data_IF_586986954281
#
_entry.id   IF_586986954281
#
_cell.length_a   1.000
_cell.length_b   1.000
_cell.length_c   1.000
_cell.angle_alpha   90.00
_cell.angle_beta   90.00
_cell.angle_gamma   90.00
#
_symmetry.space_group_name_H-M   'P 1'
#
loop_
_entity.id
_entity.type
_entity.pdbx_description
1 polymer ?
#
# COMPACT_ATOMS: atom_id res chain seq x y z
N UNK A 1 -0.05 21.81 59.53
CA UNK A 1 1.38 21.81 59.05
C UNK A 1 0.99 21.76 57.41
N UNK A 2 1.46 22.25 56.79
CA UNK A 2 0.92 22.77 55.65
C UNK A 2 0.77 21.57 53.84
N UNK A 3 -0.04 21.14 53.16
CA UNK A 3 0.12 20.20 52.20
C UNK A 3 0.71 21.29 50.79
N UNK A 4 2.08 20.43 50.68
CA UNK A 4 3.13 21.26 49.22
C UNK A 4 2.37 20.56 48.64
N UNK A 5 1.72 20.96 47.34
CA UNK A 5 1.38 20.45 46.22
C UNK A 5 2.05 21.34 45.03
N UNK A 6 3.40 20.79 44.57
CA UNK A 6 4.04 21.23 44.00
C UNK A 6 4.05 20.65 42.39
N UNK A 7 3.62 21.80 41.64
CA UNK A 7 3.70 21.38 40.39
C UNK A 7 3.61 20.56 39.05
N UNK A 8 2.56 20.19 38.38
CA UNK A 8 2.31 19.95 36.78
C UNK A 8 3.45 20.13 36.39
N UNK A 9 4.24 19.25 36.02
CA UNK A 9 5.50 18.98 34.87
C UNK A 9 4.53 18.55 33.84
N UNK A 10 4.23 20.05 32.45
CA UNK A 10 4.05 19.44 31.44
C UNK A 10 4.84 19.05 30.26
N UNK A 11 5.06 17.50 30.30
CA UNK A 11 6.02 16.87 29.46
C UNK A 11 5.45 16.56 28.22
N UNK A 12 5.73 17.58 27.40
CA UNK A 12 5.19 17.96 26.05
C UNK A 12 6.43 17.19 25.34
N UNK A 13 6.24 15.43 25.58
CA UNK A 13 7.22 14.62 25.41
C UNK A 13 7.01 14.27 23.41
N UNK A 14 7.32 14.83 22.34
CA UNK A 14 7.30 14.68 21.43
C UNK A 14 7.09 13.51 20.79
N UNK A 15 6.13 13.53 19.72
CA UNK A 15 5.67 12.55 18.55
C UNK A 15 6.20 11.97 17.94
N UNK A 16 7.50 12.75 17.57
CA UNK A 16 8.73 12.36 16.86
C UNK A 16 9.20 10.80 16.48
N UNK A 17 9.23 10.15 17.25
CA UNK A 17 9.61 9.30 17.35
C UNK A 17 8.77 7.77 16.29
N UNK A 18 7.77 8.08 16.02
CA UNK A 18 7.10 6.93 15.18
C UNK A 18 6.77 7.12 13.73
N UNK A 19 6.84 8.63 13.44
CA UNK A 19 6.84 9.36 12.14
C UNK A 19 8.05 8.50 11.24
N UNK A 20 9.13 8.21 11.13
CA UNK A 20 9.60 7.51 10.50
C UNK A 20 10.21 6.18 10.44
N UNK A 21 9.72 5.66 11.71
CA UNK A 21 9.53 3.66 11.61
C UNK A 21 9.00 3.18 10.27
N UNK A 22 7.51 4.21 10.05
CA UNK A 22 6.88 3.16 8.93
C UNK A 22 7.57 3.66 7.63
N UNK A 23 8.33 5.09 7.56
CA UNK A 23 8.91 5.14 6.58
C UNK A 23 10.27 4.39 6.18
N UNK A 24 10.97 4.28 7.26
CA UNK A 24 12.31 3.00 6.80
C UNK A 24 11.67 1.81 6.65
N UNK A 25 10.34 1.01 7.41
CA UNK A 25 9.85 -0.11 6.88
C UNK A 25 9.48 -0.28 5.62
N UNK A 26 8.92 0.84 4.81
CA UNK A 26 8.84 1.27 3.50
C UNK A 26 9.61 0.88 2.39
N UNK A 27 11.13 1.93 2.79
CA UNK A 27 12.03 1.90 1.95
C UNK A 27 12.72 0.57 1.94
N UNK A 28 12.91 -0.26 3.31
CA UNK A 28 13.82 -1.68 3.52
C UNK A 28 12.84 -2.32 2.88
N UNK A 29 11.23 -2.14 2.57
CA UNK A 29 10.66 -3.63 1.76
C UNK A 29 10.74 -3.15 0.56
N UNK A 30 10.74 -2.02 -0.24
CA UNK A 30 10.88 -1.64 -1.29
C UNK A 30 12.15 -2.16 -1.99
N UNK A 31 13.24 -2.04 -1.16
CA UNK A 31 14.42 -2.19 -1.76
C UNK A 31 14.63 -4.21 -1.72
N UNK A 32 14.42 -4.49 -0.73
CA UNK A 32 13.87 -6.47 -1.01
C UNK A 32 13.25 -6.37 -2.39
N UNK A 33 11.95 -5.82 -2.58
CA UNK A 33 11.10 -5.65 -4.21
C UNK A 33 11.79 -5.32 -5.08
N UNK A 34 12.96 -4.27 -5.27
CA UNK A 34 13.50 -3.81 -6.74
C UNK A 34 15.01 -4.33 -6.64
N UNK A 35 15.40 -5.60 -5.68
CA UNK A 35 16.62 -6.34 -5.66
C UNK A 35 16.84 -7.36 -6.63
N UNK A 36 17.43 -7.33 -7.92
CA UNK A 36 17.20 -7.98 -9.15
C UNK A 36 18.12 -9.27 -8.75
N UNK A 37 18.64 -9.93 -7.68
CA UNK A 37 18.59 -10.85 -6.94
C UNK A 37 18.02 -11.71 -6.68
N UNK A 38 16.59 -11.21 -6.48
CA UNK A 38 15.48 -12.22 -6.02
C UNK A 38 14.96 -13.04 -7.82
N UNK A 39 15.27 -14.21 -6.94
CA UNK A 39 14.80 -15.01 -8.16
C UNK A 39 13.84 -14.82 -8.97
N UNK A 40 12.52 -14.27 -8.34
CA UNK A 40 11.48 -13.92 -9.30
C UNK A 40 11.19 -12.90 -10.61
N UNK A 41 12.75 -13.13 -11.44
CA UNK A 41 12.69 -12.69 -12.33
C UNK A 41 12.03 -13.36 -13.72
N UNK A 42 11.02 -14.06 -13.60
CA UNK A 42 10.71 -15.14 -14.33
C UNK A 42 9.80 -13.62 -15.58
N UNK A 43 10.17 -13.93 -16.72
CA UNK A 43 9.64 -12.59 -16.97
C UNK A 43 8.02 -13.70 -17.52
N UNK A 44 6.97 -12.46 -17.45
CA UNK A 44 5.17 -13.15 -17.62
C UNK A 44 5.28 -13.18 -19.27
N UNK A 45 4.84 -14.31 -19.93
CA UNK A 45 5.31 -14.48 -21.53
C UNK A 45 3.87 -13.37 -22.03
N UNK A 46 4.04 -12.96 -22.73
CA UNK A 46 3.41 -11.32 -23.84
C UNK A 46 1.56 -11.95 -23.40
N UNK A 47 1.33 -13.12 -23.92
CA UNK A 47 0.13 -13.72 -23.82
C UNK A 47 -0.74 -13.77 -22.82
N UNK A 48 -0.20 -13.90 -21.30
CA UNK A 48 -0.76 -13.96 -20.19
C UNK A 48 -0.62 -12.45 -20.05
N UNK A 49 0.21 -12.08 -20.34
CA UNK A 49 0.05 -10.37 -19.48
C UNK A 49 -1.38 -9.73 -20.66
N UNK A 50 -1.52 -9.85 -21.79
CA UNK A 50 -2.72 -9.97 -22.42
C UNK A 50 -4.21 -10.12 -22.03
N UNK A 51 -4.21 -11.62 -21.49
CA UNK A 51 -5.19 -12.13 -20.84
C UNK A 51 -5.30 -11.23 -19.57
N UNK A 52 -4.42 -10.97 -19.22
CA UNK A 52 -4.47 -10.43 -17.78
C UNK A 52 -4.81 -9.29 -17.84
N UNK A 53 -4.31 -8.33 -18.53
CA UNK A 53 -5.03 -6.92 -19.58
C UNK A 53 -6.20 -6.50 -19.36
N UNK A 54 -6.44 -7.93 -20.49
CA UNK A 54 -8.17 -7.98 -20.84
C UNK A 54 -9.40 -8.31 -20.05
N UNK A 55 -8.62 -8.53 -18.39
CA UNK A 55 -9.91 -8.07 -17.79
C UNK A 55 -10.92 -7.49 -17.57
N UNK A 56 -12.38 -7.46 -17.84
CA UNK A 56 -12.57 -6.34 -17.09
C UNK A 56 -14.12 -6.26 -16.33
N UNK A 57 -14.38 -7.61 -16.04
CA UNK A 57 -15.39 -7.79 -15.25
C UNK A 57 -15.17 -7.32 -13.74
N UNK A 58 -15.75 -6.60 -13.52
CA UNK A 58 -15.49 -5.87 -11.76
C UNK A 58 -15.86 -7.35 -10.62
N UNK A 59 -16.58 -8.21 -10.62
CA UNK A 59 -16.43 -9.24 -9.83
C UNK A 59 -15.66 -9.90 -10.11
N UNK A 60 -15.16 -10.35 -11.11
CA UNK A 60 -13.97 -11.02 -11.45
C UNK A 60 -12.28 -10.53 -10.49
N UNK A 61 -12.87 -8.89 -10.93
CA UNK A 61 -11.60 -8.40 -10.17
C UNK A 61 -11.55 -7.94 -8.83
N UNK A 62 -12.77 -8.45 -8.09
CA UNK A 62 -13.78 -8.37 -6.52
C UNK A 62 -12.37 -9.74 -6.24
N UNK A 63 -12.82 -10.56 -6.82
CA UNK A 63 -12.47 -12.08 -6.14
C UNK A 63 -11.26 -12.09 -6.37
N UNK A 64 -10.34 -11.97 -7.14
CA UNK A 64 -9.25 -11.91 -7.39
C UNK A 64 -8.54 -10.90 -6.58
N UNK A 65 -8.91 -10.03 -5.79
CA UNK A 65 -8.54 -8.90 -4.83
C UNK A 65 -8.68 -9.57 -3.66
N UNK A 66 -9.86 -10.31 -3.19
CA UNK A 66 -10.08 -11.32 -2.15
C UNK A 66 -8.79 -11.99 -1.80
N UNK A 67 -8.87 -12.89 -2.94
CA UNK A 67 -7.79 -14.05 -2.41
C UNK A 67 -6.20 -13.16 -2.35
N UNK A 68 -6.13 -12.74 -3.48
CA UNK A 68 -4.88 -11.45 -2.49
C UNK A 68 -4.90 -11.50 -1.35
N UNK A 69 -5.54 -10.30 -0.86
CA UNK A 69 -5.57 -9.59 0.41
C UNK A 69 -5.86 -10.41 1.99
N UNK A 70 -7.00 -10.94 1.75
CA UNK A 70 -7.48 -12.10 2.53
C UNK A 70 -6.98 -13.32 2.64
N UNK A 71 -7.03 -14.06 1.56
CA UNK A 71 -6.80 -15.28 1.34
C UNK A 71 -4.65 -15.34 1.52
N UNK A 72 -4.35 -14.35 1.46
CA UNK A 72 -3.18 -14.29 1.13
C UNK A 72 -2.40 -15.18 -0.17
N UNK A 73 -2.90 -15.59 -1.21
CA UNK A 73 -2.77 -15.96 -2.26
C UNK A 73 -1.93 -14.99 -3.06
N UNK A 74 -0.60 -15.34 -3.30
CA UNK A 74 0.34 -15.04 -4.37
C UNK A 74 0.08 -15.13 -5.80
N UNK A 75 0.67 -14.65 -6.97
CA UNK A 75 0.81 -15.43 -8.18
C UNK A 75 1.84 -15.72 -7.99
N UNK A 76 2.01 -17.31 -9.15
CA UNK A 76 2.79 -17.74 -9.25
C UNK A 76 4.02 -17.27 -10.48
N UNK A 77 3.19 -16.50 -10.72
CA UNK A 77 3.56 -15.21 -12.38
C UNK A 77 3.99 -14.17 -11.51
N UNK A 78 4.80 -12.90 -12.22
CA UNK A 78 4.72 -11.54 -12.11
C UNK A 78 3.44 -11.38 -12.80
N UNK A 79 3.04 -10.16 -11.96
CA UNK A 79 2.12 -9.56 -12.83
C UNK A 79 2.21 -8.33 -13.30
N UNK A 80 1.23 -7.48 -14.53
CA UNK A 80 1.25 -6.33 -14.96
C UNK A 80 0.77 -5.35 -13.94
N UNK A 81 1.56 -4.46 -13.41
CA UNK A 81 1.08 -3.43 -12.57
C UNK A 81 -0.05 -2.78 -12.64
N UNK A 82 -0.10 -2.71 -14.34
CA UNK A 82 -1.84 -1.71 -14.28
C UNK A 82 -2.66 -3.18 -14.28
N UNK A 83 -2.53 -3.99 -14.35
CA UNK A 83 -3.85 -4.98 -13.82
C UNK A 83 -3.91 -5.26 -12.11
N UNK A 84 -2.18 -4.84 -12.08
CA UNK A 84 -2.74 -5.41 -10.07
C UNK A 84 -2.98 -3.68 -9.53
N UNK A 85 -3.00 -2.74 -10.03
CA UNK A 85 -3.80 -1.56 -9.86
C UNK A 85 -4.75 -1.90 -10.03
N UNK A 86 -5.68 -2.38 -11.11
CA UNK A 86 -6.95 -2.61 -11.46
C UNK A 86 -7.65 -2.96 -10.38
N UNK A 87 -7.30 -4.19 -9.63
CA UNK A 87 -7.51 -4.89 -8.96
C UNK A 87 -7.97 -4.40 -7.78
N UNK A 88 -6.74 -3.72 -7.15
CA UNK A 88 -6.77 -3.35 -5.52
C UNK A 88 -8.06 -2.13 -6.12
N UNK A 89 -8.31 -1.43 -6.72
CA UNK A 89 -8.88 -0.43 -7.01
C UNK A 89 -10.27 -0.42 -6.74
N UNK A 90 -10.77 -1.90 -7.38
CA UNK A 90 -11.93 -2.42 -7.47
C UNK A 90 -12.31 -3.03 -6.07
N UNK A 91 -11.29 -3.88 -4.97
CA UNK A 91 -11.06 -3.86 -4.18
C UNK A 91 -11.64 -2.88 -2.52
N UNK A 92 -10.75 -2.09 -2.91
CA UNK A 92 -10.96 -1.09 -2.37
C UNK A 92 -12.49 0.00 -2.76
N UNK A 93 -13.04 0.15 -3.68
CA UNK A 93 -14.32 0.69 -4.18
C UNK A 93 -15.21 -0.34 -3.33
N UNK A 94 -15.53 -1.81 -3.55
CA UNK A 94 -16.25 -3.20 -2.59
C UNK A 94 -15.93 -2.66 -1.27
N UNK A 95 -14.74 -2.23 -0.81
CA UNK A 95 -14.52 -2.23 0.76
C UNK A 95 -15.13 -0.93 1.31
N UNK A 96 -15.26 -0.15 0.61
CA UNK A 96 -15.85 1.72 1.02
C UNK A 96 -14.79 2.04 1.24
N UNK A 97 -13.16 2.15 0.91
CA UNK A 97 -12.27 2.44 1.57
C UNK A 97 -11.28 3.37 0.22
N UNK A 98 -12.15 3.29 -1.01
CA UNK A 98 -11.47 4.06 -1.83
C UNK A 98 -12.34 5.29 -1.78
N UNK A 99 -11.85 6.38 -1.91
CA UNK A 99 -12.20 7.47 -1.86
C UNK A 99 -13.37 7.91 -3.33
N UNK A 100 -14.22 8.25 -3.16
CA UNK A 100 -15.31 7.75 -4.44
C UNK A 100 -15.89 9.35 -4.79
N UNK A 101 -15.18 9.97 -5.69
CA UNK A 101 -14.96 12.10 -5.43
C UNK A 101 -14.26 12.66 -4.86
N UNK A 102 -13.29 11.81 -4.28
CA UNK A 102 -12.25 12.92 -3.80
C UNK A 102 -10.71 13.39 -4.24
N UNK A 103 -10.92 14.48 -4.74
CA UNK A 103 -9.77 14.99 -5.73
C UNK A 103 -8.60 14.78 -5.16
N UNK A 104 -7.74 13.96 -5.91
CA UNK A 104 -5.92 13.54 -4.89
C UNK A 104 -5.57 15.05 -4.50
N UNK A 105 -5.13 14.53 -3.20
CA UNK A 105 -4.63 16.41 -2.49
C UNK A 105 -3.52 16.56 -3.84
N UNK A 106 -3.44 18.31 -3.88
CA UNK A 106 -2.70 18.59 -4.83
C UNK A 106 -1.03 18.34 -4.32
N UNK A 107 -0.70 18.03 -5.46
CA UNK A 107 0.93 17.72 -5.14
C UNK A 107 1.33 18.50 -3.99
N UNK A 108 1.32 18.32 -3.10
CA UNK A 108 2.31 19.20 -2.00
C UNK A 108 3.66 20.16 -3.13
N UNK A 109 3.45 21.02 -3.19
CA UNK A 109 4.95 21.87 -3.95
C UNK A 109 5.56 21.82 -2.79
N UNK A 110 6.20 21.21 -3.08
CA UNK A 110 7.66 21.04 -1.33
C UNK A 110 8.46 21.95 -2.22
N UNK A 111 7.95 23.42 -2.25
CA UNK A 111 9.15 24.59 -2.48
C UNK A 111 10.02 24.77 -1.41
N UNK A 112 10.83 23.71 -1.36
CA UNK A 112 12.57 23.80 -0.94
C UNK A 112 13.53 23.88 -2.08
#
# INVERSE_FOLDING_TARGET
MALSIDAVESDSGSSAGTANRGEAAWHARRQAWCNPSNPQTSTTPPEVTNMLLNIQSRDHLRHIYKSLIIDRRGFNHPVPLGFAVRVCVEGWKADGTWPEGMEAPPPDDDNF
#
